data_IF_145655914942
#
_entry.id   IF_145655914942
#
_cell.length_a   1.000
_cell.length_b   1.000
_cell.length_c   1.000
_cell.angle_alpha   90.00
_cell.angle_beta   90.00
_cell.angle_gamma   90.00
#
_symmetry.space_group_name_H-M   'P 1'
#
loop_
_entity.id
_entity.type
_entity.pdbx_description
1 polymer ?
#
# COMPACT_ATOMS: atom_id res chain seq x y z
N UNK A 1 24.57 -6.79 -9.84
CA UNK A 1 24.46 -8.43 -10.88
C UNK A 1 23.02 -8.67 -10.69
N UNK A 2 22.06 -7.33 -12.02
CA UNK A 2 20.52 -7.73 -12.68
C UNK A 2 20.64 -8.39 -13.62
N UNK A 3 19.79 -9.12 -13.52
CA UNK A 3 19.18 -10.68 -14.30
C UNK A 3 18.18 -9.87 -16.14
N UNK A 4 19.07 -10.10 -17.07
CA UNK A 4 17.86 -10.09 -17.84
C UNK A 4 16.81 -10.21 -17.39
N UNK A 5 15.84 -9.21 -18.22
CA UNK A 5 14.92 -9.83 -18.88
C UNK A 5 14.50 -9.31 -20.60
N UNK A 6 14.67 -10.72 -21.22
CA UNK A 6 14.29 -10.78 -22.27
C UNK A 6 12.92 -10.69 -22.23
N UNK A 7 11.97 -9.80 -23.07
CA UNK A 7 11.22 -9.97 -23.41
C UNK A 7 10.96 -10.33 -24.87
N UNK A 8 10.75 -11.53 -25.10
CA UNK A 8 10.39 -12.08 -26.19
C UNK A 8 9.29 -11.73 -27.34
N UNK A 9 9.28 -11.08 -27.97
CA UNK A 9 8.51 -10.27 -28.81
C UNK A 9 8.01 -11.83 -29.81
N UNK A 10 6.98 -12.54 -29.14
CA UNK A 10 6.08 -13.21 -30.29
C UNK A 10 5.69 -12.69 -31.15
N UNK A 11 6.27 -13.13 -32.78
CA UNK A 11 5.61 -12.75 -33.90
C UNK A 11 4.48 -13.81 -33.76
N UNK A 12 3.21 -14.04 -33.67
CA UNK A 12 1.84 -14.62 -34.31
C UNK A 12 0.94 -13.47 -34.77
N UNK A 13 0.46 -13.36 -35.70
CA UNK A 13 -0.85 -13.19 -36.87
C UNK A 13 -0.48 -13.51 -37.67
N UNK A 14 -0.31 -14.35 -38.28
CA UNK A 14 -1.15 -15.15 -39.34
C UNK A 14 -2.42 -14.73 -39.29
N UNK A 15 -3.28 -13.79 -40.04
CA UNK A 15 -4.74 -13.47 -40.07
C UNK A 15 -4.41 -14.20 -42.08
N UNK A 16 -4.83 -15.38 -41.66
CA UNK A 16 -5.82 -16.19 -43.09
C UNK A 16 -6.63 -15.86 -43.12
N UNK A 17 -6.91 -14.82 -44.62
CA UNK A 17 -8.06 -13.90 -45.08
C UNK A 17 -8.30 -15.28 -46.08
N UNK A 18 -10.08 -15.56 -45.48
CA UNK A 18 -10.53 -16.41 -46.19
C UNK A 18 -11.42 -15.70 -47.31
N UNK A 19 -10.84 -15.60 -48.81
CA UNK A 19 -11.20 -15.55 -50.08
C UNK A 19 -12.26 -15.97 -50.07
N UNK A 20 -13.45 -15.34 -50.31
CA UNK A 20 -15.04 -15.74 -50.60
C UNK A 20 -14.67 -16.11 -52.45
N UNK A 21 -15.56 -17.10 -52.85
CA UNK A 21 -15.40 -17.62 -54.45
C UNK A 21 -16.14 -16.18 -55.34
N UNK A 22 -15.04 -15.79 -55.68
CA UNK A 22 -16.03 -14.41 -57.10
C UNK A 22 -16.32 -15.42 -58.00
N UNK A 23 -17.87 -15.25 -57.90
CA UNK A 23 -19.10 -16.39 -58.99
C UNK A 23 -18.21 -15.42 -60.60
N UNK A 24 -17.88 -16.44 -61.76
CA UNK A 24 -17.74 -16.13 -62.89
C UNK A 24 -19.13 -15.46 -63.80
N UNK A 25 -18.79 -13.98 -64.35
CA UNK A 25 -19.40 -13.58 -64.92
C UNK A 25 -19.70 -14.13 -66.59
N UNK A 26 -20.22 -14.62 -66.56
CA UNK A 26 -20.88 -15.30 -68.20
C UNK A 26 -21.00 -14.16 -69.35
N UNK A 27 -20.12 -14.68 -70.15
CA UNK A 27 -19.62 -14.00 -71.47
C UNK A 27 -20.30 -13.39 -72.67
N UNK A 28 -21.20 -12.34 -72.44
CA UNK A 28 -21.48 -11.42 -73.40
C UNK A 28 -20.88 -10.91 -74.27
N UNK A 29 -20.98 -11.50 -76.00
CA UNK A 29 -20.45 -10.92 -77.21
C UNK A 29 -20.66 -9.67 -77.58
N UNK A 30 -19.59 -8.62 -77.33
CA UNK A 30 -20.30 -7.69 -78.10
C UNK A 30 -19.14 -6.96 -78.90
N UNK A 31 -19.93 -6.90 -79.71
CA UNK A 31 -19.29 -6.14 -81.21
C UNK A 31 -17.85 -5.21 -81.06
N UNK A 32 -16.92 -5.33 -81.31
CA UNK A 32 -16.04 -4.72 -81.00
C UNK A 32 -15.96 -3.55 -82.47
N UNK A 33 -16.37 -2.32 -82.64
CA UNK A 33 -16.53 -1.40 -83.72
C UNK A 33 -15.43 -0.01 -82.91
N UNK A 34 -14.57 0.48 -83.08
CA UNK A 34 -13.72 1.63 -82.83
C UNK A 34 -12.36 1.55 -81.73
N UNK A 35 -11.16 0.90 -82.50
CA UNK A 35 -10.02 0.69 -81.78
C UNK A 35 -8.94 1.36 -81.97
N UNK A 36 -9.05 2.53 -82.30
CA UNK A 36 -8.42 3.91 -82.71
C UNK A 36 -7.70 5.23 -81.97
N UNK A 37 -8.79 5.32 -80.67
CA UNK A 37 -8.91 6.96 -80.20
C UNK A 37 -8.36 6.41 -78.20
N UNK A 38 -8.25 5.40 -77.94
CA UNK A 38 -7.75 4.83 -76.32
C UNK A 38 -6.77 5.05 -76.15
N UNK A 39 -5.95 4.63 -76.94
CA UNK A 39 -3.89 4.50 -77.05
C UNK A 39 -3.45 5.70 -76.38
N UNK A 40 -3.75 6.71 -76.61
CA UNK A 40 -3.77 8.10 -76.43
C UNK A 40 -3.96 8.79 -75.11
N UNK A 41 -5.27 8.18 -74.70
CA UNK A 41 -5.48 8.68 -72.86
C UNK A 41 -5.13 7.74 -72.09
N UNK A 42 -4.57 6.63 -71.92
CA UNK A 42 -3.85 5.92 -71.11
C UNK A 42 -2.60 6.34 -70.74
N UNK A 43 -1.78 6.68 -71.95
CA UNK A 43 -0.40 7.58 -71.66
C UNK A 43 -0.57 8.60 -71.28
N UNK A 44 -1.25 9.73 -71.20
CA UNK A 44 -1.79 10.58 -70.46
C UNK A 44 -1.64 10.65 -68.87
N UNK A 45 -2.63 9.94 -68.38
CA UNK A 45 -2.86 8.73 -67.10
C UNK A 45 -1.73 8.24 -66.42
N UNK A 46 -0.99 7.83 -67.38
CA UNK A 46 0.49 6.88 -66.90
C UNK A 46 1.55 8.04 -66.01
N UNK A 47 1.26 9.42 -67.17
CA UNK A 47 2.33 10.10 -66.27
C UNK A 47 2.03 11.36 -65.14
N UNK A 48 0.42 11.51 -65.32
CA UNK A 48 0.05 12.08 -63.94
C UNK A 48 0.06 11.26 -63.02
N UNK A 49 -0.07 10.03 -62.57
CA UNK A 49 0.35 8.90 -61.42
C UNK A 49 1.46 8.71 -61.16
N UNK A 50 2.49 9.03 -62.38
CA UNK A 50 4.00 8.94 -61.91
C UNK A 50 4.25 10.76 -60.87
N UNK A 51 3.79 11.39 -61.57
CA UNK A 51 4.00 13.14 -60.95
C UNK A 51 3.15 12.58 -59.21
N UNK A 52 2.31 12.41 -59.01
CA UNK A 52 1.34 12.53 -57.77
C UNK A 52 2.04 11.02 -56.76
N UNK A 53 2.51 10.08 -57.45
CA UNK A 53 3.60 9.50 -56.84
C UNK A 53 4.68 9.80 -56.65
N UNK A 54 5.91 10.84 -57.02
CA UNK A 54 6.88 11.48 -56.61
C UNK A 54 6.67 12.78 -55.35
N UNK A 55 5.03 13.38 -55.59
CA UNK A 55 4.53 14.47 -54.77
C UNK A 55 4.07 13.34 -53.34
N UNK A 56 4.02 12.12 -53.28
CA UNK A 56 3.43 11.80 -51.89
C UNK A 56 4.97 11.08 -51.62
N UNK A 57 6.01 10.87 -51.95
CA UNK A 57 7.04 10.35 -51.59
C UNK A 57 8.00 11.54 -50.82
N UNK A 58 7.91 12.90 -51.36
CA UNK A 58 8.04 13.75 -50.32
C UNK A 58 7.54 14.31 -49.38
N UNK A 59 6.17 13.99 -49.25
CA UNK A 59 5.86 14.22 -48.08
C UNK A 59 5.82 12.65 -46.94
N UNK A 60 5.87 11.82 -47.12
CA UNK A 60 6.35 10.93 -46.91
C UNK A 60 7.91 10.99 -45.90
N UNK A 61 8.60 11.75 -46.87
CA UNK A 61 10.46 11.33 -46.38
C UNK A 61 9.68 12.88 -45.17
N UNK A 62 8.99 14.10 -45.37
CA UNK A 62 8.89 15.34 -44.45
C UNK A 62 8.14 14.87 -43.20
N UNK A 63 6.98 13.77 -43.44
CA UNK A 63 6.30 12.90 -42.20
C UNK A 63 7.74 12.41 -41.30
N UNK A 64 8.20 11.53 -41.88
CA UNK A 64 9.73 10.70 -41.30
C UNK A 64 10.81 11.75 -40.30
N UNK A 65 10.51 13.23 -41.10
CA UNK A 65 11.44 13.81 -40.56
C UNK A 65 10.51 14.29 -39.04
N UNK A 66 9.46 14.60 -39.32
CA UNK A 66 8.83 15.08 -38.02
C UNK A 66 8.54 13.95 -37.06
N UNK A 67 8.33 12.48 -37.41
CA UNK A 67 8.34 11.40 -36.46
C UNK A 67 9.59 11.60 -36.04
N UNK A 68 11.11 11.60 -36.48
CA UNK A 68 12.13 11.64 -35.44
C UNK A 68 12.13 13.10 -35.17
N UNK A 69 11.83 13.88 -35.63
CA UNK A 69 12.22 15.09 -34.52
C UNK A 69 11.04 14.63 -32.96
N UNK A 70 9.88 14.61 -33.23
CA UNK A 70 8.72 13.91 -31.90
C UNK A 70 9.68 12.95 -30.98
N UNK A 71 10.28 11.96 -31.55
CA UNK A 71 10.89 10.74 -31.03
C UNK A 71 11.86 11.40 -30.23
N UNK A 72 12.50 12.16 -30.99
CA UNK A 72 13.85 12.76 -29.87
C UNK A 72 13.22 13.64 -28.63
N UNK A 73 12.29 14.37 -29.25
CA UNK A 73 11.25 15.23 -27.56
C UNK A 73 10.91 14.24 -26.74
N UNK A 74 9.75 13.08 -27.08
CA UNK A 74 9.84 12.26 -26.30
C UNK A 74 10.66 11.69 -25.53
N UNK A 75 11.90 11.36 -26.22
CA UNK A 75 13.29 10.52 -24.92
C UNK A 75 13.86 11.54 -23.97
N UNK A 76 13.52 12.78 -24.84
CA UNK A 76 14.36 14.35 -24.03
C UNK A 76 13.47 14.24 -22.86
N UNK A 77 11.99 14.42 -22.99
CA UNK A 77 10.62 14.04 -21.57
C UNK A 77 11.22 13.20 -20.82
N UNK A 78 11.25 12.31 -21.38
CA UNK A 78 11.40 11.05 -20.81
C UNK A 78 13.24 10.98 -19.70
N UNK A 79 13.65 11.97 -20.34
CA UNK A 79 15.22 11.90 -19.50
C UNK A 79 14.68 12.91 -18.15
N UNK A 80 14.52 13.91 -18.94
CA UNK A 80 14.15 14.98 -17.45
C UNK A 80 12.85 14.58 -16.45
N UNK A 81 12.17 13.46 -16.61
CA UNK A 81 11.31 12.72 -15.64
C UNK A 81 12.21 11.80 -14.88
N UNK A 82 12.84 11.30 -15.35
CA UNK A 82 14.10 10.20 -14.41
C UNK A 82 15.11 10.68 -14.26
N UNK A 83 15.47 12.20 -14.32
CA UNK A 83 16.24 13.09 -13.77
C UNK A 83 15.71 13.56 -12.37
N UNK A 84 14.18 13.81 -12.64
CA UNK A 84 13.69 14.77 -11.42
C UNK A 84 13.17 13.68 -10.13
N UNK A 85 13.30 12.48 -10.79
CA UNK A 85 12.73 11.17 -9.83
C UNK A 85 13.75 11.16 -8.87
N UNK A 86 15.10 10.89 -10.08
CA UNK A 86 16.79 10.81 -8.92
C UNK A 86 16.34 12.01 -8.45
N UNK A 87 16.39 13.14 -8.03
CA UNK A 87 16.61 14.32 -7.30
C UNK A 87 15.53 14.22 -5.89
N UNK A 88 14.17 13.37 -6.31
CA UNK A 88 13.36 13.48 -5.43
C UNK A 88 13.80 12.37 -4.00
N UNK A 89 14.55 11.37 -4.81
CA UNK A 89 15.09 10.20 -3.74
C UNK A 89 15.84 10.62 -3.03
N UNK A 90 17.34 11.25 -3.64
CA UNK A 90 18.32 12.29 -3.14
C UNK A 90 17.38 13.14 -1.60
N UNK A 91 16.54 13.92 -1.96
CA UNK A 91 15.94 14.67 -1.36
C UNK A 91 15.25 13.68 -0.29
N UNK A 92 14.26 12.61 -0.15
CA UNK A 92 14.37 11.88 0.74
C UNK A 92 15.43 11.46 1.52
N UNK A 93 16.49 10.94 1.01
CA UNK A 93 17.82 10.14 1.43
C UNK A 93 18.33 11.35 3.05
N UNK A 94 18.36 12.47 2.13
CA UNK A 94 19.02 13.73 3.17
C UNK A 94 17.58 13.86 4.31
N UNK A 95 16.47 13.62 4.12
CA UNK A 95 15.24 13.75 4.94
C UNK A 95 15.74 12.70 6.37
N UNK A 96 15.85 11.69 5.73
CA UNK A 96 16.15 10.62 6.57
C UNK A 96 17.05 10.44 7.24
N UNK A 97 18.53 10.87 6.62
CA UNK A 97 19.80 11.15 7.44
C UNK A 97 19.67 12.50 8.31
N UNK A 98 19.03 13.53 8.46
CA UNK A 98 18.36 14.97 9.00
C UNK A 98 17.75 14.57 10.17
N UNK A 99 16.93 13.33 10.04
CA UNK A 99 15.56 12.77 10.75
C UNK A 99 16.42 11.88 11.92
N UNK A 100 17.69 10.97 11.55
CA UNK A 100 18.76 10.13 12.18
C UNK A 100 19.69 11.67 12.92
N UNK A 101 19.75 12.29 12.80
CA UNK A 101 21.13 13.08 13.28
C UNK A 101 19.89 13.49 14.59
N UNK A 102 19.51 13.68 14.11
CA UNK A 102 18.24 14.39 15.17
C UNK A 102 17.66 13.67 16.46
N UNK A 103 17.28 12.10 15.93
CA UNK A 103 17.07 11.21 16.95
C UNK A 103 18.19 10.75 17.54
N UNK A 104 19.81 10.91 17.34
CA UNK A 104 20.66 10.12 17.81
C UNK A 104 21.18 11.55 19.10
N UNK A 105 21.10 12.90 18.46
CA UNK A 105 21.33 13.74 19.46
C UNK A 105 20.27 14.09 20.60
N UNK A 106 18.95 14.16 20.29
CA UNK A 106 18.23 14.06 21.70
C UNK A 106 18.47 12.57 22.39
N UNK A 107 18.50 11.16 22.09
CA UNK A 107 19.13 9.80 22.58
C UNK A 107 20.49 10.74 23.36
N UNK A 108 21.65 10.92 22.79
CA UNK A 108 22.60 10.96 23.54
C UNK A 108 22.41 12.27 24.51
N UNK A 109 21.45 13.27 24.55
CA UNK A 109 20.66 14.14 25.41
C UNK A 109 20.18 13.46 26.45
N UNK A 110 19.40 12.53 26.39
CA UNK A 110 18.91 11.62 27.14
C UNK A 110 19.84 10.85 28.19
N UNK A 111 20.82 10.06 27.64
CA UNK A 111 21.60 9.21 28.55
C UNK A 111 22.55 10.17 28.81
N UNK A 112 23.17 11.05 28.77
CA UNK A 112 23.61 12.14 29.47
C UNK A 112 22.38 12.56 30.55
N UNK A 113 21.58 13.12 30.86
CA UNK A 113 20.78 12.92 32.07
C UNK A 113 20.64 12.44 33.03
N UNK A 114 19.98 10.47 32.05
CA UNK A 114 20.20 9.20 33.18
C UNK A 114 21.42 9.16 33.96
N UNK A 115 22.50 9.70 33.31
CA UNK A 115 24.30 9.28 34.28
C UNK A 115 24.35 10.04 35.02
N UNK A 116 23.50 11.80 34.65
CA UNK A 116 23.59 12.26 35.53
C UNK A 116 22.89 12.50 37.07
N UNK A 117 21.57 11.68 36.65
CA UNK A 117 20.72 11.15 38.11
C UNK A 117 21.55 9.55 38.39
N UNK A 118 21.78 8.98 37.81
CA UNK A 118 23.21 7.65 38.59
C UNK A 118 24.14 8.27 39.44
N UNK A 119 24.73 9.20 38.78
CA UNK A 119 25.64 10.13 40.17
C UNK A 119 25.06 10.51 41.03
N UNK A 120 23.75 11.27 40.94
CA UNK A 120 23.06 12.13 42.11
C UNK A 120 22.88 11.01 43.27
N UNK A 121 22.41 9.57 42.82
CA UNK A 121 22.03 8.76 43.39
C UNK A 121 22.71 7.99 44.39
N UNK A 122 24.35 7.94 43.88
CA UNK A 122 25.30 7.16 43.82
C UNK A 122 26.21 8.13 45.26
N UNK A 123 25.92 9.31 45.09
CA UNK A 123 26.49 10.26 46.30
C UNK A 123 25.33 10.47 47.56
N UNK A 124 24.04 10.14 47.36
CA UNK A 124 23.09 9.98 48.23
C UNK A 124 22.80 8.79 48.65
N UNK A 125 23.64 7.68 48.16
CA UNK A 125 24.13 6.55 48.91
C UNK A 125 25.00 6.42 49.71
N UNK A 126 26.27 7.34 49.31
CA UNK A 126 27.32 7.50 49.86
C UNK A 126 27.19 8.23 51.50
N UNK A 127 25.97 9.33 51.05
CA UNK A 127 25.63 10.23 52.39
C UNK A 127 24.87 9.34 53.26
N UNK A 128 24.20 8.34 53.19
CA UNK A 128 23.39 7.29 53.91
C UNK A 128 23.92 6.27 54.75
N UNK A 129 25.34 6.10 54.06
CA UNK A 129 26.49 4.97 54.48
C UNK A 129 27.40 5.66 55.91
N UNK A 130 27.41 7.17 55.55
CA UNK A 130 28.20 7.46 56.68
C UNK A 130 27.65 7.95 57.59
N UNK A 131 26.11 7.53 57.82
CA UNK A 131 25.77 8.45 59.10
C UNK A 131 25.53 6.88 60.32
N UNK A 132 26.21 7.11 61.33
CA UNK A 132 26.58 6.15 62.17
C UNK A 132 25.49 5.12 62.79
N UNK A 133 25.24 3.68 62.39
CA UNK A 133 24.08 3.06 62.49
C UNK A 133 24.09 3.43 64.14
N UNK A 134 22.93 3.99 64.91
CA UNK A 134 22.20 3.57 65.73
C UNK A 134 21.52 2.43 65.88
N UNK A 135 22.04 1.66 66.26
CA UNK A 135 22.10 0.00 66.48
C UNK A 135 20.81 0.09 67.57
N UNK A 136 19.57 0.08 66.80
CA UNK A 136 18.12 0.03 67.44
C UNK A 136 17.97 -1.58 67.73
N UNK A 137 18.10 -1.82 68.97
CA UNK A 137 17.23 -3.10 69.46
C UNK A 137 15.96 -3.13 69.37
N UNK A 138 15.05 -3.54 68.17
CA UNK A 138 13.99 -3.30 68.20
C UNK A 138 13.33 -4.69 67.36
N UNK A 139 12.97 -5.52 67.84
CA UNK A 139 12.21 -6.99 67.53
C UNK A 139 10.93 -7.19 67.30
N UNK A 140 10.24 -6.41 66.31
CA UNK A 140 9.20 -6.15 65.53
C UNK A 140 8.87 -5.65 63.99
N UNK A 141 9.26 -6.43 62.86
CA UNK A 141 8.55 -6.59 62.10
C UNK A 141 7.88 -7.25 61.16
N UNK A 142 7.26 -8.43 61.83
CA UNK A 142 6.39 -9.67 61.41
C UNK A 142 5.18 -8.96 61.27
N UNK A 143 4.26 -8.71 60.54
CA UNK A 143 3.10 -8.77 60.16
C UNK A 143 2.79 -7.71 58.58
N UNK A 144 3.38 -7.47 58.16
CA UNK A 144 3.09 -7.29 56.37
C UNK A 144 2.24 -8.43 55.98
N UNK A 145 1.49 -8.69 56.47
CA UNK A 145 0.34 -10.10 55.86
C UNK A 145 0.16 -9.96 54.69
N UNK A 146 0.44 -11.33 53.82
CA UNK A 146 0.45 -11.65 52.86
C UNK A 146 -1.51 -11.24 52.65
N UNK A 147 -1.58 -10.90 51.85
CA UNK A 147 -2.43 -10.59 51.10
C UNK A 147 -3.35 -11.44 50.45
N UNK A 148 -4.34 -12.43 50.76
CA UNK A 148 -4.81 -13.42 50.17
C UNK A 148 -5.10 -13.20 48.85
N UNK A 149 -4.19 -14.29 48.00
CA UNK A 149 -3.76 -13.95 46.57
C UNK A 149 -5.24 -14.04 45.51
N UNK A 150 -6.00 -15.40 46.22
CA UNK A 150 -7.25 -15.61 45.78
C UNK A 150 -8.50 -15.62 46.82
N UNK A 151 -9.75 -15.77 46.41
CA UNK A 151 -10.84 -15.99 47.68
C UNK A 151 -10.98 -17.08 48.12
N UNK A 152 -10.33 -18.25 47.21
CA UNK A 152 -9.59 -19.42 48.33
C UNK A 152 -8.97 -19.55 49.52
N UNK A 153 -8.14 -18.70 49.62
CA UNK A 153 -7.43 -18.00 50.52
C UNK A 153 -6.03 -19.17 50.66
N UNK A 154 -6.38 -20.23 49.66
CA UNK A 154 -4.60 -20.98 49.22
C UNK A 154 -3.47 -19.83 48.70
N UNK A 155 -2.30 -20.03 49.27
CA UNK A 155 -1.49 -19.55 48.75
C UNK A 155 -0.71 -21.20 47.93
N UNK A 156 -1.12 -20.79 46.83
CA UNK A 156 0.27 -21.91 46.20
C UNK A 156 0.74 -20.91 45.03
N UNK A 157 2.57 -21.59 45.32
CA UNK A 157 3.23 -21.14 44.64
C UNK A 157 3.70 -21.51 43.02
N UNK A 158 2.93 -22.20 42.79
CA UNK A 158 3.38 -23.02 41.64
C UNK A 158 1.81 -22.78 40.72
N UNK A 159 0.83 -22.06 41.07
CA UNK A 159 -0.52 -22.34 40.28
C UNK A 159 -0.76 -21.37 39.78
N UNK A 160 -0.99 -21.11 38.11
CA UNK A 160 -1.47 -20.34 37.26
C UNK A 160 -2.82 -19.52 37.77
N UNK A 161 -2.23 -17.72 38.07
CA UNK A 161 -2.82 -17.06 38.27
C UNK A 161 -3.34 -16.36 37.74
N UNK A 162 -4.30 -15.79 37.27
CA UNK A 162 -5.13 -14.39 36.71
C UNK A 162 -5.41 -13.57 37.31
N UNK A 163 -5.44 -12.17 36.87
CA UNK A 163 -5.59 -10.84 37.25
C UNK A 163 -6.77 -10.14 36.85
N UNK A 164 -7.64 -9.70 38.07
CA UNK A 164 -9.11 -9.46 37.72
C UNK A 164 -8.40 -7.56 36.91
N UNK A 165 -9.20 -6.85 36.51
CA UNK A 165 -9.07 -6.03 35.54
C UNK A 165 -9.94 -4.88 36.56
N UNK A 166 -10.64 -5.21 37.04
CA UNK A 166 -11.74 -4.31 38.42
C UNK A 166 -10.62 -3.31 38.61
N UNK A 167 -10.85 -2.22 38.94
CA UNK A 167 -10.09 -0.60 39.48
C UNK A 167 -10.36 -0.83 41.05
N UNK A 168 -11.54 -1.47 41.62
CA UNK A 168 -11.28 -1.50 43.27
C UNK A 168 -11.88 -3.00 43.45
N UNK A 169 -11.23 -4.04 42.92
CA UNK A 169 -10.96 -5.53 43.26
C UNK A 169 -10.46 -5.70 44.64
N UNK A 170 -11.10 -6.09 45.68
CA UNK A 170 -10.63 -6.70 46.72
C UNK A 170 -9.62 -7.62 46.72
N UNK A 171 -9.40 -8.59 45.54
CA UNK A 171 -8.45 -9.85 45.23
C UNK A 171 -7.93 -9.51 44.28
N UNK A 172 -7.03 -8.96 43.50
CA UNK A 172 -6.70 -8.71 42.66
C UNK A 172 -6.30 -9.59 41.45
N UNK A 173 -5.80 -11.39 41.98
CA UNK A 173 -5.32 -12.66 41.47
C UNK A 173 -6.22 -13.14 41.98
N UNK A 174 -5.91 -14.55 41.18
CA UNK A 174 -7.09 -15.43 41.29
C UNK A 174 -7.30 -16.41 40.09
N UNK A 175 -6.49 -18.02 41.23
CA UNK A 175 -5.96 -19.59 40.59
C UNK A 175 -6.92 -19.85 39.46
N UNK A 176 -6.58 -19.77 38.02
CA UNK A 176 -7.01 -20.07 36.82
C UNK A 176 -8.48 -21.28 36.91
N UNK A 177 -8.12 -22.40 38.53
CA UNK A 177 -9.06 -23.28 38.07
C UNK A 177 -10.38 -22.38 39.45
N UNK A 178 -9.92 -21.70 40.24
CA UNK A 178 -11.04 -20.83 40.98
C UNK A 178 -12.22 -19.87 40.66
N UNK A 179 -11.40 -19.74 39.11
CA UNK A 179 -12.16 -18.90 38.38
C UNK A 179 -12.71 -19.62 36.91
N UNK A 180 -13.52 -19.69 36.43
CA UNK A 180 -13.55 -20.13 34.91
C UNK A 180 -13.34 -19.60 33.34
N UNK A 181 -12.34 -18.85 33.72
CA UNK A 181 -12.03 -17.88 32.70
C UNK A 181 -11.10 -17.98 31.21
N UNK A 182 -11.57 -17.80 30.50
CA UNK A 182 -10.95 -18.12 29.08
C UNK A 182 -9.61 -16.98 29.09
N UNK A 183 -8.67 -17.76 28.97
CA UNK A 183 -7.61 -17.22 28.59
C UNK A 183 -6.69 -15.72 27.84
N UNK A 184 -8.11 -15.76 26.54
CA UNK A 184 -8.11 -14.90 25.51
C UNK A 184 -9.16 -13.42 26.15
N UNK A 185 -8.27 -12.76 27.11
CA UNK A 185 -9.23 -11.43 27.75
C UNK A 185 -9.27 -10.68 28.87
N UNK A 186 -9.29 -9.36 28.43
CA UNK A 186 -9.45 -9.10 30.09
C UNK A 186 -10.61 -9.66 30.85
N UNK A 187 -9.93 -10.29 31.83
CA UNK A 187 -10.74 -10.97 33.10
C UNK A 187 -11.19 -9.93 34.39
N UNK A 188 -12.51 -10.07 34.62
CA UNK A 188 -13.26 -9.59 35.80
C UNK A 188 -13.74 -10.35 36.47
N UNK A 189 -13.34 -10.82 37.69
CA UNK A 189 -13.99 -11.87 38.81
C UNK A 189 -15.22 -11.81 38.76
N UNK A 190 -15.80 -10.69 38.86
CA UNK A 190 -17.39 -10.12 39.09
C UNK A 190 -17.97 -9.32 38.48
N UNK A 191 -19.35 -9.20 37.74
CA UNK A 191 -19.92 -8.60 36.95
C UNK A 191 -19.85 -6.67 37.65
N UNK A 192 -19.86 -6.74 38.63
CA UNK A 192 -19.34 -5.49 39.25
C UNK A 192 -18.13 -4.70 38.88
N UNK A 193 -17.00 -5.54 38.80
CA UNK A 193 -15.63 -5.38 38.34
C UNK A 193 -15.56 -4.77 36.93
N UNK A 194 -16.38 -5.64 36.33
CA UNK A 194 -16.98 -5.25 34.69
C UNK A 194 -17.37 -3.69 34.28
N UNK A 195 -18.51 -4.08 35.44
CA UNK A 195 -19.75 -2.18 35.14
C UNK A 195 -18.97 -1.50 35.49
N UNK A 196 -17.80 -1.10 36.56
CA UNK A 196 -16.86 -0.16 37.04
C UNK A 196 -15.50 -0.02 36.17
N UNK A 197 -15.38 -1.01 35.26
CA UNK A 197 -14.62 -0.85 34.01
C UNK A 197 -14.72 -0.27 32.97
N UNK A 198 -16.13 -0.54 32.52
CA UNK A 198 -16.60 0.31 31.39
C UNK A 198 -16.95 1.58 31.72
N UNK A 199 -17.49 1.74 33.22
CA UNK A 199 -18.03 3.52 33.64
C UNK A 199 -16.89 4.34 33.54
N UNK A 200 -15.43 3.94 34.50
CA UNK A 200 -14.46 4.24 34.27
C UNK A 200 -14.01 4.69 32.78
N UNK A 201 -14.15 3.48 31.31
CA UNK A 201 -14.33 3.80 30.07
C UNK A 201 -15.18 5.41 29.48
N UNK A 202 -16.25 5.15 30.08
CA UNK A 202 -17.25 6.21 29.79
C UNK A 202 -16.80 7.82 30.12
N UNK A 203 -16.21 7.87 31.26
CA UNK A 203 -16.14 9.26 31.89
C UNK A 203 -15.08 9.99 31.55
N UNK A 204 -14.07 9.51 29.99
CA UNK A 204 -13.42 10.34 29.59
C UNK A 204 -12.52 11.08 30.16
N UNK A 205 -11.82 10.30 30.79
CA UNK A 205 -10.12 10.61 31.68
C UNK A 205 -9.61 10.47 30.50
N UNK A 206 -9.20 11.70 29.51
CA UNK A 206 -7.93 11.88 29.06
C UNK A 206 -7.15 11.21 29.25
N UNK A 207 -6.86 10.06 29.29
CA UNK A 207 -5.64 8.92 29.11
C UNK A 207 -4.89 9.86 28.06
N UNK A 208 -3.58 10.92 28.76
CA UNK A 208 -2.53 10.67 27.62
C UNK A 208 -2.20 9.71 26.74
N UNK A 209 -2.27 9.67 26.26
CA UNK A 209 -1.83 9.27 24.71
C UNK A 209 -0.63 8.00 24.49
N UNK A 210 -1.32 6.87 25.78
CA UNK A 210 -0.88 5.53 25.48
C UNK A 210 -2.11 5.12 24.37
N UNK A 211 -1.79 4.67 23.24
CA UNK A 211 -2.54 4.33 22.12
C UNK A 211 -3.03 2.80 22.97
N UNK A 212 -4.18 2.66 22.77
CA UNK A 212 -4.91 1.64 22.82
C UNK A 212 -4.61 0.49 21.61
N UNK A 213 -4.18 -0.58 22.27
CA UNK A 213 -3.79 -2.01 20.82
C UNK A 213 -4.76 -2.47 20.28
N UNK A 214 -6.09 -1.91 20.64
CA UNK A 214 -7.25 -2.48 19.71
C UNK A 214 -8.27 -1.49 19.04
N UNK A 215 -7.83 -0.60 18.83
CA UNK A 215 -7.97 0.63 18.30
C UNK A 215 -7.11 0.76 16.41
N UNK A 216 -5.52 0.80 17.11
CA UNK A 216 -4.89 0.49 16.09
C UNK A 216 -5.65 -0.68 15.15
N UNK A 217 -5.81 -1.86 15.59
CA UNK A 217 -5.63 -2.89 14.78
C UNK A 217 -7.66 -2.60 13.75
N UNK A 218 -8.47 -1.58 14.64
CA UNK A 218 -9.41 -1.28 13.22
C UNK A 218 -9.14 -0.09 12.61
N UNK A 219 -8.20 0.89 12.42
CA UNK A 219 -7.82 1.51 11.92
C UNK A 219 -6.61 0.99 10.43
N UNK A 220 -6.49 -0.15 10.66
CA UNK A 220 -5.48 -0.94 10.03
C UNK A 220 -6.24 -1.59 8.58
N UNK A 221 -7.53 -1.90 9.38
CA UNK A 221 -8.32 -2.59 8.46
C UNK A 221 -9.03 -2.33 7.42
N UNK A 222 -8.54 -0.86 6.86
CA UNK A 222 -9.81 -0.11 6.02
C UNK A 222 -8.97 0.71 5.02
N UNK A 223 -9.19 0.39 3.49
CA UNK A 223 -8.53 0.78 2.58
C UNK A 223 -8.97 1.18 1.73
N UNK A 224 -8.80 2.75 1.14
CA UNK A 224 -9.19 3.21 0.02
C UNK A 224 -8.85 3.21 -1.29
N UNK A 225 -10.43 2.96 -2.01
CA UNK A 225 -9.76 3.09 -3.33
C UNK A 225 -9.49 3.71 -3.77
N UNK A 226 -8.66 3.95 -4.87
CA UNK A 226 -7.64 5.02 -5.46
C UNK A 226 -8.17 5.92 -6.92
N UNK A 227 -9.52 5.48 -7.16
CA UNK A 227 -10.90 5.95 -8.26
C UNK A 227 -11.01 7.38 -7.18
N UNK A 228 -10.93 8.49 -7.55
CA UNK A 228 -11.61 9.77 -7.43
C UNK A 228 -12.82 9.41 -6.85
N UNK A 229 -14.32 8.80 -8.34
CA UNK A 229 -14.88 8.79 -7.76
C UNK A 229 -15.66 7.36 -7.53
N UNK A 230 -15.30 6.80 -6.87
CA UNK A 230 -15.52 5.82 -6.21
C UNK A 230 -16.61 5.98 -5.18
N UNK A 231 -18.09 5.40 -5.12
CA UNK A 231 -19.54 5.71 -4.64
C UNK A 231 -19.01 5.46 -3.07
N UNK A 232 -17.96 4.32 -2.93
CA UNK A 232 -17.56 3.68 -1.42
C UNK A 232 -16.65 4.19 -1.48
N UNK A 233 -15.84 5.25 -0.55
CA UNK A 233 -14.50 5.44 -0.12
C UNK A 233 -13.41 4.03 0.39
N UNK A 234 -14.28 3.53 1.31
CA UNK A 234 -13.57 2.83 2.27
C UNK A 234 -14.24 1.28 2.18
N UNK A 235 -13.36 0.23 2.38
CA UNK A 235 -13.63 -1.22 2.51
C UNK A 235 -12.72 -1.57 3.71
N UNK A 236 -13.05 -2.16 4.37
CA UNK A 236 -12.70 -3.45 5.08
C UNK A 236 -11.73 -4.66 4.23
N UNK A 237 -10.60 -4.98 4.37
CA UNK A 237 -9.21 -5.35 4.15
C UNK A 237 -10.05 -6.77 3.81
N UNK A 238 -10.90 -7.47 5.11
CA UNK A 238 -10.92 -8.87 5.13
C UNK A 238 -12.36 -8.99 4.10
N UNK A 239 -12.95 -7.92 4.03
CA UNK A 239 -14.67 -7.91 3.19
C UNK A 239 -14.40 -7.47 1.94
N UNK A 240 -13.10 -7.46 1.27
CA UNK A 240 -12.75 -8.02 -0.10
C UNK A 240 -11.25 -8.55 -0.64
N UNK A 241 -11.31 -9.74 0.39
CA UNK A 241 -10.78 -11.01 0.23
C UNK A 241 -9.14 -10.71 0.65
N UNK A 242 -8.57 -9.52 1.23
CA UNK A 242 -7.18 -8.77 0.90
C UNK A 242 -6.82 -9.24 2.31
N UNK A 243 -5.98 -9.90 2.29
CA UNK A 243 -5.23 -10.60 3.51
C UNK A 243 -4.40 -9.63 4.54
N UNK A 244 -3.11 -8.69 3.28
CA UNK A 244 -2.44 -8.14 3.71
C UNK A 244 -2.93 -6.26 2.76
N UNK A 245 -2.24 -5.67 3.14
CA UNK A 245 -2.52 -3.75 2.84
C UNK A 245 -1.77 -4.07 1.34
N UNK A 246 -2.25 -4.15 0.41
CA UNK A 246 -1.19 -4.03 -0.66
C UNK A 246 -0.18 -2.17 -0.65
N UNK A 247 1.09 -2.65 -1.08
CA UNK A 247 1.56 -1.05 -1.09
C UNK A 247 1.24 0.05 -2.41
N UNK A 248 0.91 -1.24 -3.08
CA UNK A 248 0.23 -0.22 -4.67
C UNK A 248 -1.32 0.78 -4.34
N UNK A 249 -1.37 1.78 -5.26
CA UNK A 249 -3.00 2.13 -5.09
C UNK A 249 -4.04 0.99 -5.51
N UNK A 250 -4.48 0.35 -4.35
CA UNK A 250 -5.60 -0.69 -4.70
C UNK A 250 -7.38 -0.05 -5.41
N UNK A 251 -7.91 -1.19 -6.06
CA UNK A 251 -9.00 -0.36 -6.49
C UNK A 251 -10.20 -1.42 -6.49
N UNK A 252 -11.51 -1.21 -5.88
CA UNK A 252 -12.30 -2.22 -5.29
C UNK A 252 -12.89 -3.05 -7.01
N UNK A 253 -13.26 -4.16 -6.89
CA UNK A 253 -13.95 -4.60 -7.54
C UNK A 253 -14.89 -4.16 -8.45
N UNK A 254 -15.82 -3.25 -8.53
CA UNK A 254 -16.91 -2.40 -8.66
C UNK A 254 -15.91 -1.69 -9.89
N UNK A 255 -15.19 -0.81 -9.38
CA UNK A 255 -14.04 0.05 -9.70
C UNK A 255 -13.30 -0.73 -11.49
N UNK A 256 -12.84 -1.68 -10.51
CA UNK A 256 -12.05 -2.77 -11.95
C UNK A 256 -12.85 -3.14 -12.96
N UNK A 257 -14.14 -3.48 -12.69
CA UNK A 257 -15.54 -3.76 -13.47
C UNK A 257 -15.51 -3.02 -14.51
N UNK A 258 -15.18 -1.70 -14.13
CA UNK A 258 -15.80 0.11 -14.73
C UNK A 258 -14.73 0.19 -15.66
N UNK A 259 -13.51 -0.03 -15.45
CA UNK A 259 -12.08 0.56 -15.87
C UNK A 259 -12.32 -1.00 -17.23
N UNK A 260 -12.30 -1.98 -16.51
CA UNK A 260 -12.11 -3.41 -18.01
C UNK A 260 -13.10 -2.94 -19.07
N UNK A 261 -14.63 -2.79 -18.43
CA UNK A 261 -15.44 -2.34 -19.45
C UNK A 261 -14.74 -1.09 -20.93
N UNK A 262 -14.56 -0.35 -19.95
CA UNK A 262 -14.09 0.92 -20.69
C UNK A 262 -12.44 0.81 -21.47
N UNK A 263 -11.57 -0.66 -21.21
CA UNK A 263 -10.84 -0.64 -22.13
C UNK A 263 -11.12 -1.74 -23.38
N UNK A 264 -12.30 -2.23 -22.90
CA UNK A 264 -12.67 -3.25 -23.83
C UNK A 264 -13.67 -2.34 -25.51
N UNK A 265 -14.63 -0.92 -24.73
CA UNK A 265 -15.25 -0.22 -25.91
C UNK A 265 -13.95 0.78 -26.45
N UNK A 266 -12.78 1.31 -25.77
CA UNK A 266 -11.68 1.68 -26.86
C UNK A 266 -11.12 0.89 -27.68
N UNK A 267 -10.97 -0.37 -27.20
CA UNK A 267 -10.58 -1.86 -27.78
C UNK A 267 -11.19 -1.61 -29.10
N UNK A 268 -12.35 -2.22 -28.96
CA UNK A 268 -13.14 -1.98 -30.15
C UNK A 268 -13.62 -0.82 -31.22
N UNK A 269 -13.52 0.32 -30.45
CA UNK A 269 -13.50 1.21 -31.30
C UNK A 269 -11.95 1.85 -32.12
N UNK A 270 -11.00 1.54 -31.65
CA UNK A 270 -9.49 1.15 -32.10
C UNK A 270 -9.69 0.19 -33.27
N UNK A 271 -10.01 -1.04 -33.20
CA UNK A 271 -10.38 -1.78 -34.41
C UNK A 271 -11.08 -1.36 -35.42
N UNK A 272 -12.10 -0.39 -35.12
CA UNK A 272 -13.16 0.07 -36.23
C UNK A 272 -12.85 0.93 -36.89
N UNK A 273 -11.47 2.27 -36.20
CA UNK A 273 -10.93 2.62 -37.19
C UNK A 273 -9.82 2.05 -37.60
N UNK A 274 -9.50 0.95 -37.48
CA UNK A 274 -8.23 0.47 -38.22
C UNK A 274 -8.81 -0.45 -39.66
N UNK A 275 -10.31 -0.98 -39.88
CA UNK A 275 -10.59 -1.34 -40.74
C UNK A 275 -11.49 -0.06 -41.82
N UNK A 276 -11.21 1.36 -41.32
CA UNK A 276 -11.40 2.42 -42.74
C UNK A 276 -10.71 2.95 -43.24
N UNK A 277 -9.42 2.98 -43.18
CA UNK A 277 -8.23 3.09 -43.53
C UNK A 277 -7.81 2.07 -44.79
#
# INVERSE_FOLDING_TARGET
MNESSMIELSSGNDSESKTSPIKEPKATKRKTRGKRSSKKRFADSEEKLKLKIAELKVKIEEMNKTVASIKSFQDELKQNYDRRLEVEMRLKDIEIEKAAKENEEKANATISEQQKRIEDLENELRQLKAMPSIASDDSNTQNKRDKPICTCGKIDKNAKLIYCFGPKCPVEWYHFECVEADPEGPFYCCDNCEKEDRALGEKGIEKQELAKPNEIKLRICKKECSKKHCEVKQYHLKCVGIKQSPLIPWICSKCKEKLEAKKKKRDKESERWNFSS
#
